data_IF_720331611174
#
_entry.id   IF_720331611174
#
_cell.length_a   1.000
_cell.length_b   1.000
_cell.length_c   1.000
_cell.angle_alpha   90.00
_cell.angle_beta   90.00
_cell.angle_gamma   90.00
#
_symmetry.space_group_name_H-M   'P 1'
#
loop_
_entity.id
_entity.type
_entity.pdbx_description
1 polymer ?
#
# COMPACT_ATOMS: atom_id res chain seq x y z
N UNK A 1 -8.21 13.47 -0.73
CA UNK A 1 -7.42 12.58 -1.59
C UNK A 1 -6.32 12.86 -1.55
N UNK A 2 -5.23 12.46 -0.71
CA UNK A 2 -3.84 12.48 -0.46
C UNK A 2 -2.94 11.24 -1.30
N UNK A 3 -2.56 12.42 -2.38
CA UNK A 3 -1.69 11.36 -3.20
C UNK A 3 -0.11 11.77 -2.46
N UNK A 4 0.49 10.78 -1.97
CA UNK A 4 1.63 10.63 -1.67
C UNK A 4 2.50 10.52 -2.70
N UNK A 5 3.70 10.90 -2.66
CA UNK A 5 4.74 10.10 -2.99
C UNK A 5 4.91 9.48 -2.17
N UNK A 6 5.64 7.63 -2.37
CA UNK A 6 5.98 6.85 -2.26
C UNK A 6 6.75 6.89 -1.00
N UNK A 7 7.47 7.70 -0.50
CA UNK A 7 8.78 7.90 0.17
C UNK A 7 8.07 9.51 1.42
N UNK A 8 8.20 9.25 2.63
CA UNK A 8 7.55 10.36 3.60
C UNK A 8 8.73 11.19 3.82
N UNK A 9 8.57 12.36 4.05
CA UNK A 9 9.33 13.29 4.85
C UNK A 9 10.72 12.82 5.60
N UNK A 10 12.13 12.61 5.04
CA UNK A 10 12.89 13.26 5.51
C UNK A 10 13.72 14.86 4.98
N UNK A 11 13.46 15.97 5.36
CA UNK A 11 14.57 16.72 5.00
C UNK A 11 14.49 17.32 3.31
N UNK A 12 14.42 18.17 2.68
CA UNK A 12 15.15 19.46 1.93
C UNK A 12 16.72 18.37 1.07
N UNK A 13 16.64 17.83 0.19
CA UNK A 13 17.15 17.54 -0.55
C UNK A 13 16.67 16.30 -1.72
N UNK A 14 16.32 17.24 -2.93
CA UNK A 14 15.89 16.92 -4.33
C UNK A 14 17.11 16.24 -4.60
N UNK A 15 17.32 14.95 -4.75
CA UNK A 15 18.56 14.55 -5.33
C UNK A 15 17.91 14.39 -6.70
N UNK A 16 19.28 15.24 -8.12
CA UNK A 16 19.17 15.83 -9.24
C UNK A 16 18.92 14.24 -10.26
N UNK A 17 18.92 13.55 -9.79
CA UNK A 17 18.98 11.72 -10.45
C UNK A 17 18.81 10.76 -9.71
N UNK A 18 17.69 10.25 -9.89
CA UNK A 18 16.87 8.42 -9.65
C UNK A 18 17.97 7.88 -9.42
N UNK A 19 18.20 7.05 -9.15
CA UNK A 19 19.58 6.21 -8.77
C UNK A 19 19.35 5.18 -9.85
N UNK A 20 20.13 4.82 -11.00
CA UNK A 20 19.60 4.02 -11.63
C UNK A 20 18.53 2.79 -11.99
N UNK A 21 17.50 3.02 -12.32
CA UNK A 21 16.47 2.01 -12.08
C UNK A 21 15.20 2.65 -11.27
N UNK A 22 15.14 3.94 -10.75
CA UNK A 22 13.73 4.24 -10.04
C UNK A 22 12.86 5.37 -11.28
N UNK A 23 12.15 5.01 -11.29
CA UNK A 23 11.18 5.92 -12.05
C UNK A 23 11.37 7.53 -11.44
N UNK A 24 10.99 8.73 -12.61
CA UNK A 24 11.06 9.68 -11.52
C UNK A 24 9.73 10.12 -10.98
N UNK A 25 9.97 10.88 -9.42
CA UNK A 25 8.92 11.42 -8.83
C UNK A 25 8.00 11.70 -9.84
N UNK A 26 6.55 11.51 -9.07
CA UNK A 26 5.42 11.90 -10.13
C UNK A 26 4.82 10.90 -11.35
N UNK A 27 5.83 9.85 -11.36
CA UNK A 27 5.15 8.88 -12.14
C UNK A 27 4.01 7.89 -11.73
N UNK A 28 3.20 8.02 -12.64
CA UNK A 28 1.98 7.16 -12.94
C UNK A 28 2.45 5.56 -12.74
N UNK A 29 1.91 4.90 -12.04
CA UNK A 29 1.87 3.23 -12.53
C UNK A 29 1.22 2.96 -13.09
N UNK A 30 1.14 3.18 -14.37
CA UNK A 30 0.16 3.07 -15.59
C UNK A 30 1.01 0.97 -15.61
N UNK A 31 -0.41 0.32 -15.89
CA UNK A 31 -0.04 -0.97 -15.83
C UNK A 31 0.86 -1.31 -14.80
N UNK A 32 1.08 -0.93 -13.93
CA UNK A 32 1.93 -1.63 -12.68
C UNK A 32 0.64 -1.81 -11.68
N UNK A 33 0.13 -3.42 -11.40
CA UNK A 33 -0.36 -4.04 -10.23
C UNK A 33 0.16 -4.64 -8.75
N UNK A 34 1.23 -4.55 -9.04
CA UNK A 34 2.25 -5.11 -7.82
C UNK A 34 2.37 -3.95 -6.69
N UNK A 35 2.08 -4.27 -5.50
CA UNK A 35 2.16 -3.15 -4.67
C UNK A 35 3.52 -2.75 -3.87
N UNK A 36 4.06 -4.52 -3.79
CA UNK A 36 5.15 -4.26 -3.17
C UNK A 36 6.44 -3.22 -4.07
N UNK A 37 6.29 -3.78 -5.23
CA UNK A 37 7.41 -3.31 -6.40
C UNK A 37 6.90 -1.97 -6.76
N UNK A 38 5.41 -1.18 -6.37
CA UNK A 38 4.70 0.07 -6.62
C UNK A 38 5.57 0.81 -5.29
N UNK A 39 5.66 0.32 -4.32
CA UNK A 39 6.31 1.39 -3.34
C UNK A 39 7.84 1.24 -3.00
N UNK A 40 8.11 -0.18 -3.35
CA UNK A 40 9.70 -0.05 -3.47
C UNK A 40 10.74 0.60 -4.41
N UNK A 41 10.14 0.61 -5.80
CA UNK A 41 10.54 1.47 -6.93
C UNK A 41 9.93 3.26 -6.56
N UNK A 42 8.76 3.21 -5.99
CA UNK A 42 8.59 4.83 -5.67
C UNK A 42 8.02 5.27 -6.69
N UNK A 43 6.89 4.78 -7.31
CA UNK A 43 5.92 5.63 -8.15
C UNK A 43 4.79 5.85 -7.21
N UNK A 44 4.45 7.22 -8.06
CA UNK A 44 3.03 7.59 -7.40
C UNK A 44 1.99 6.70 -7.45
N UNK A 45 1.56 6.28 -5.86
CA UNK A 45 0.63 6.07 -5.49
C UNK A 45 -0.81 7.12 -4.78
N UNK A 46 -1.82 6.22 -5.01
CA UNK A 46 -2.91 6.95 -4.50
C UNK A 46 -3.35 6.56 -3.28
N UNK A 47 -2.62 6.69 -1.70
CA UNK A 47 -3.23 5.97 -0.42
C UNK A 47 -4.63 4.92 -0.64
N UNK A 48 -4.23 3.58 -0.56
CA UNK A 48 -6.08 3.01 -0.42
C UNK A 48 -5.52 2.10 0.74
N UNK A 49 -5.01 2.08 1.41
CA UNK A 49 -4.09 1.18 2.57
C UNK A 49 -5.35 1.17 3.64
N UNK A 50 -6.12 1.91 4.10
CA UNK A 50 -7.34 2.31 4.99
C UNK A 50 -8.45 0.48 4.42
N UNK A 51 -8.24 0.44 3.60
CA UNK A 51 -8.91 -0.86 3.06
C UNK A 51 -8.45 -1.83 3.49
N UNK A 52 -7.26 -2.44 3.91
CA UNK A 52 -7.07 -3.17 5.17
C UNK A 52 -8.26 -3.23 6.33
N UNK A 53 -8.41 -1.86 6.96
CA UNK A 53 -9.12 -1.71 8.36
C UNK A 53 -10.17 -2.38 7.86
N UNK A 54 -10.94 -1.95 6.78
CA UNK A 54 -12.47 -1.71 6.17
C UNK A 54 -12.32 -3.56 6.03
N UNK A 55 -11.01 -4.37 5.66
CA UNK A 55 -11.99 -5.56 5.39
C UNK A 55 -11.65 -6.52 6.78
N UNK A 56 -10.60 -5.91 7.68
CA UNK A 56 -10.35 -6.82 9.01
C UNK A 56 -11.64 -6.36 10.27
N UNK A 57 -12.54 -5.27 10.03
CA UNK A 57 -13.47 -4.47 10.81
C UNK A 57 -15.02 -5.38 9.99
N UNK A 58 -14.86 -5.46 9.05
CA UNK A 58 -15.80 -6.02 8.02
C UNK A 58 -15.76 -7.91 8.88
N UNK A 59 -17.56 -8.03 9.57
CA UNK A 59 -17.73 -9.53 9.55
C UNK A 59 -18.56 -10.51 8.20
N UNK A 60 -18.63 -9.45 7.07
CA UNK A 60 -19.12 -10.16 6.13
C UNK A 60 -18.01 -11.31 5.56
N UNK A 61 -18.50 -12.36 5.10
CA UNK A 61 -17.64 -13.52 4.25
C UNK A 61 -17.47 -13.20 3.05
N UNK A 62 -18.19 -12.24 2.48
CA UNK A 62 -17.38 -11.85 1.26
C UNK A 62 -18.02 -10.54 0.77
N UNK A 63 -16.51 -10.15 0.44
CA UNK A 63 -16.43 -8.40 0.11
C UNK A 63 -16.19 -8.19 -1.48
N UNK A 64 -17.22 -7.41 -1.61
CA UNK A 64 -17.56 -7.35 -3.11
C UNK A 64 -16.64 -6.26 -3.47
N UNK A 65 -15.91 -6.26 -4.60
CA UNK A 65 -14.95 -5.43 -5.05
C UNK A 65 -16.04 -5.02 -6.58
N UNK A 66 -16.79 -3.75 -6.48
CA UNK A 66 -17.56 -3.62 -7.38
C UNK A 66 -16.69 -3.44 -9.04
N UNK A 67 -17.13 -3.38 -9.60
CA UNK A 67 -16.06 -3.08 -10.99
C UNK A 67 -15.90 -1.45 -12.09
N UNK A 68 -15.88 -1.00 -10.76
CA UNK A 68 -15.12 0.61 -11.61
C UNK A 68 -13.98 0.78 -12.52
N UNK A 69 -13.96 1.07 -13.58
CA UNK A 69 -13.01 1.19 -14.19
C UNK A 69 -11.63 1.71 -14.06
N UNK A 70 -10.23 1.07 -13.96
CA UNK A 70 -8.92 2.09 -13.30
C UNK A 70 -8.67 2.03 -11.68
N UNK A 71 -9.91 1.95 -10.97
CA UNK A 71 -10.08 1.79 -9.72
C UNK A 71 -8.58 1.14 -8.55
N UNK A 72 -8.06 0.06 -9.62
CA UNK A 72 -6.92 -0.25 -8.92
C UNK A 72 -6.99 -2.05 -8.28
N UNK A 73 -8.32 -2.45 -8.50
CA UNK A 73 -8.71 -3.86 -7.28
C UNK A 73 -7.53 -4.49 -8.05
N UNK A 74 -7.12 -5.22 -8.98
CA UNK A 74 -6.19 -5.88 -8.80
C UNK A 74 -4.22 -5.31 -7.82
N UNK A 75 -4.27 -3.57 -7.85
CA UNK A 75 -3.26 -3.71 -7.31
C UNK A 75 -3.79 -3.51 -5.65
N UNK A 76 -4.97 -3.43 -5.33
CA UNK A 76 -5.71 -3.89 -3.84
C UNK A 76 -5.32 -4.96 -3.37
N UNK A 77 -5.88 -5.89 -4.25
CA UNK A 77 -5.95 -7.51 -3.68
C UNK A 77 -3.94 -7.87 -3.49
N UNK A 78 -3.60 -6.84 -4.38
CA UNK A 78 -1.81 -7.40 -4.00
C UNK A 78 -1.42 -6.50 -2.96
N UNK A 79 -2.18 -5.53 -2.43
CA UNK A 79 -1.62 -4.68 -1.59
C UNK A 79 -2.49 -5.37 0.10
N UNK A 80 -3.21 -6.32 -0.16
CA UNK A 80 -4.68 -7.08 1.01
C UNK A 80 -3.26 -8.19 0.88
N UNK A 81 -2.50 -8.69 -0.19
CA UNK A 81 -1.78 -10.06 0.04
C UNK A 81 -0.58 -9.57 0.67
N UNK A 82 -0.15 -8.66 0.38
CA UNK A 82 1.28 -7.73 1.00
C UNK A 82 1.29 -7.59 2.34
N UNK A 83 0.06 -7.39 2.46
CA UNK A 83 -0.56 -7.31 4.28
C UNK A 83 -0.85 -8.00 5.30
N UNK A 84 -1.45 -9.60 4.52
CA UNK A 84 -1.67 -10.68 5.20
C UNK A 84 -0.59 -11.57 5.22
N UNK A 85 0.05 -11.82 3.95
CA UNK A 85 1.59 -12.70 4.16
C UNK A 85 2.63 -12.51 4.91
N UNK A 86 2.63 -13.59 5.87
CA UNK A 86 3.75 -13.72 6.97
C UNK A 86 4.72 -13.84 6.62
N UNK A 87 5.27 -14.34 5.46
CA UNK A 87 6.48 -14.77 4.79
C UNK A 87 7.00 -13.91 4.10
N UNK A 88 6.49 -12.78 4.12
CA UNK A 88 6.62 -11.72 2.92
C UNK A 88 8.03 -10.63 3.64
N UNK A 89 9.16 -11.24 3.48
CA UNK A 89 10.44 -10.65 3.41
C UNK A 89 10.14 -8.36 3.54
N UNK A 90 10.29 -7.86 4.33
CA UNK A 90 10.16 -6.16 4.31
C UNK A 90 8.50 -5.93 4.21
N UNK A 91 7.58 -6.75 4.51
CA UNK A 91 6.36 -6.34 4.56
C UNK A 91 5.86 -5.31 5.35
N UNK A 92 6.44 -4.88 6.75
CA UNK A 92 6.56 -3.69 7.90
C UNK A 92 6.67 -2.48 6.71
N UNK A 93 7.71 -2.33 6.19
CA UNK A 93 8.44 -1.58 5.17
C UNK A 93 7.48 -0.80 4.37
N UNK A 94 6.95 -2.15 3.37
CA UNK A 94 6.23 -1.68 2.10
C UNK A 94 4.59 -0.13 2.90
N UNK A 95 4.47 -0.27 4.67
CA UNK A 95 2.97 -0.03 4.99
C UNK A 95 3.81 1.70 5.71
N UNK A 96 5.10 1.31 5.93
CA UNK A 96 5.64 2.81 6.37
C UNK A 96 5.03 4.16 5.83
N UNK A 97 4.69 5.29 6.58
CA UNK A 97 4.18 6.25 5.97
C UNK A 97 2.86 6.18 5.56
N UNK A 98 2.20 4.81 5.48
CA UNK A 98 0.94 5.35 4.84
C UNK A 98 -0.22 5.03 6.04
N UNK A 99 -1.46 5.58 5.60
CA UNK A 99 -2.86 5.74 6.80
C UNK A 99 -3.10 4.79 7.38
N UNK A 100 -2.73 3.41 7.27
CA UNK A 100 -3.23 2.22 8.18
C UNK A 100 -2.12 2.39 8.88
N UNK A 101 -0.78 2.86 8.98
CA UNK A 101 0.30 2.37 9.71
C UNK A 101 -0.44 3.72 11.19
N UNK A 102 -0.84 4.79 10.76
CA UNK A 102 -0.76 6.05 11.54
C UNK A 102 -2.64 5.55 12.50
N UNK A 103 -3.13 4.39 11.89
CA UNK A 103 -4.35 4.16 12.64
C UNK A 103 -4.04 2.72 13.53
N UNK A 104 -2.92 2.29 13.77
CA UNK A 104 -2.45 2.13 15.34
C UNK A 104 -2.38 0.47 15.25
N UNK A 105 -1.67 0.40 16.25
CA UNK A 105 -1.42 -1.25 16.74
C UNK A 105 -2.13 -1.78 16.79
N UNK A 106 -3.89 -1.49 17.46
CA UNK A 106 -4.89 -2.39 17.14
C UNK A 106 -5.35 -3.33 15.59
N UNK A 107 -4.54 -2.41 15.05
CA UNK A 107 -5.11 -3.20 13.41
C UNK A 107 -4.28 -4.66 13.61
N UNK A 108 -2.89 -4.69 13.35
CA UNK A 108 -2.31 -5.85 13.38
C UNK A 108 -2.36 -6.63 14.57
N UNK A 109 -2.75 -6.45 15.88
CA UNK A 109 -3.12 -7.44 16.58
C UNK A 109 -4.20 -7.95 16.06
N UNK A 110 -5.60 -7.20 15.91
CA UNK A 110 -6.84 -7.77 15.32
C UNK A 110 -6.25 -8.94 13.93
N UNK A 111 -5.30 -8.35 13.30
CA UNK A 111 -5.19 -9.33 12.15
C UNK A 111 -4.37 -10.65 12.16
N UNK A 112 -3.96 -10.91 13.44
CA UNK A 112 -2.98 -11.91 14.10
C UNK A 112 -4.20 -12.69 14.81
N UNK A 113 -5.65 -12.06 15.27
CA UNK A 113 -6.35 -12.45 15.66
C UNK A 113 -7.68 -13.28 15.06
N UNK A 114 -7.86 -12.66 14.21
CA UNK A 114 -8.51 -13.12 13.12
C UNK A 114 -8.41 -14.46 12.01
N UNK A 115 -6.98 -14.99 12.37
CA UNK A 115 -6.60 -16.08 11.68
C UNK A 115 -6.58 -17.11 12.88
N UNK A 116 -6.95 -16.90 13.97
CA UNK A 116 -7.87 -18.28 14.75
C UNK A 116 -9.15 -18.76 14.73
#
# INVERSE_FOLDING_TARGET
MNIISAMNTIATHTPSKPPAGKPPPGRPPIGLSDFPRLIREGYSYVDKSLLIQSVLDSSAQVILLPRPRRFGKTLNLSMLRAFFDRDMPGAAELFRGLAMEQAGEECESRAFRAKS
#
